data_IF_365045119882
#
_entry.id   IF_365045119882
#
_cell.length_a   1.000
_cell.length_b   1.000
_cell.length_c   1.000
_cell.angle_alpha   90.00
_cell.angle_beta   90.00
_cell.angle_gamma   90.00
#
_symmetry.space_group_name_H-M   'P 1'
#
loop_
_entity.id
_entity.type
_entity.pdbx_description
1 polymer ?
#
# COMPACT_ATOMS: atom_id res chain seq x y z
N UNK A 1 6.16 -10.97 -7.71
CA UNK A 1 7.12 -9.50 -8.19
C UNK A 1 8.78 -10.11 -7.98
N UNK A 2 9.06 -9.94 -6.42
CA UNK A 2 10.35 -10.31 -5.72
C UNK A 2 11.10 -11.15 -6.74
N UNK A 3 10.83 -12.14 -7.04
CA UNK A 3 11.44 -13.50 -7.38
C UNK A 3 11.82 -13.40 -8.85
N UNK A 4 10.91 -12.72 -9.26
CA UNK A 4 11.05 -13.01 -11.13
C UNK A 4 12.24 -11.48 -10.62
N UNK A 5 11.99 -10.03 -10.20
CA UNK A 5 12.91 -9.11 -10.46
C UNK A 5 14.20 -9.70 -9.69
N UNK A 6 14.60 -10.51 -9.33
CA UNK A 6 15.92 -11.26 -8.68
C UNK A 6 16.45 -11.97 -9.95
N UNK A 7 15.83 -12.84 -10.18
CA UNK A 7 16.31 -13.65 -11.28
C UNK A 7 16.55 -12.62 -12.48
N UNK A 8 15.42 -12.11 -13.00
CA UNK A 8 16.03 -10.66 -14.28
C UNK A 8 17.13 -9.96 -13.95
N UNK A 9 17.41 -9.62 -12.64
CA UNK A 9 18.73 -9.02 -12.50
C UNK A 9 19.88 -9.77 -12.44
N UNK A 10 19.59 -11.21 -12.02
CA UNK A 10 20.76 -11.84 -11.86
C UNK A 10 21.55 -12.75 -13.62
N UNK A 11 20.09 -12.13 -14.34
CA UNK A 11 20.63 -12.07 -16.03
C UNK A 11 21.23 -11.10 -16.32
N UNK A 12 21.30 -10.32 -15.62
CA UNK A 12 21.14 -8.73 -16.27
C UNK A 12 20.83 -8.12 -16.73
N UNK A 13 19.72 -8.58 -16.38
CA UNK A 13 18.11 -7.70 -17.17
C UNK A 13 17.83 -6.57 -16.03
N UNK A 14 17.87 -5.10 -16.74
CA UNK A 14 17.22 -4.21 -15.56
C UNK A 14 15.41 -4.53 -15.67
N UNK A 15 15.19 -4.76 -14.21
CA UNK A 15 14.03 -4.76 -13.78
C UNK A 15 13.63 -4.28 -12.98
N UNK A 16 12.58 -3.36 -12.56
CA UNK A 16 11.85 -2.63 -11.76
C UNK A 16 10.32 -2.88 -11.11
N UNK A 17 10.19 -2.89 -9.98
CA UNK A 17 9.13 -3.56 -9.07
C UNK A 17 7.56 -2.57 -9.49
N UNK A 18 6.92 -2.80 -9.38
CA UNK A 18 5.38 -2.05 -9.99
C UNK A 18 4.31 -2.36 -8.97
N UNK A 19 3.92 -1.25 -7.86
CA UNK A 19 2.80 -1.58 -6.87
C UNK A 19 1.67 -0.58 -7.60
N UNK A 20 0.67 -1.58 -7.46
CA UNK A 20 -0.60 -0.65 -7.56
C UNK A 20 -1.93 -1.17 -7.47
N UNK A 21 -2.56 -1.63 -7.95
CA UNK A 21 -4.13 -1.98 -7.56
C UNK A 21 -4.53 -3.09 -8.90
N UNK A 22 -5.35 -4.29 -8.62
CA UNK A 22 -6.12 -5.21 -9.45
C UNK A 22 -7.11 -4.75 -9.18
N UNK A 23 -8.30 -4.73 -10.62
CA UNK A 23 -9.72 -5.20 -10.29
C UNK A 23 -9.59 -6.64 -10.22
N UNK A 24 -10.32 -6.89 -9.07
CA UNK A 24 -10.51 -8.34 -8.99
C UNK A 24 -11.98 -8.56 -9.24
N UNK A 25 -12.13 -9.60 -9.56
CA UNK A 25 -13.32 -9.79 -10.37
C UNK A 25 -13.81 -11.10 -9.30
N UNK A 26 -14.66 -11.03 -8.10
CA UNK A 26 -15.47 -12.19 -7.39
C UNK A 26 -16.06 -13.62 -8.18
N UNK A 27 -15.81 -14.72 -7.69
CA UNK A 27 -16.77 -15.66 -8.18
C UNK A 27 -18.10 -15.60 -7.69
N UNK A 28 -19.07 -15.88 -8.57
CA UNK A 28 -20.34 -15.93 -8.58
C UNK A 28 -20.80 -15.81 -7.42
N UNK A 29 -21.48 -14.85 -6.74
CA UNK A 29 -22.39 -14.95 -5.41
C UNK A 29 -21.41 -14.31 -3.98
N UNK A 30 -20.35 -14.26 -4.61
CA UNK A 30 -19.49 -13.26 -3.43
C UNK A 30 -19.31 -11.88 -3.26
N UNK A 31 -19.22 -11.63 -2.56
CA UNK A 31 -19.05 -9.81 -2.23
C UNK A 31 -17.39 -9.46 -3.31
N UNK A 32 -17.76 -8.45 -3.77
CA UNK A 32 -16.34 -7.80 -4.03
C UNK A 32 -15.46 -7.81 -3.48
N UNK A 33 -13.90 -8.23 -3.30
CA UNK A 33 -12.77 -7.41 -2.55
C UNK A 33 -13.08 -5.99 -2.17
N UNK A 34 -12.92 -5.86 -0.73
CA UNK A 34 -13.02 -4.09 -0.64
C UNK A 34 -11.74 -4.09 0.35
N UNK A 35 -10.54 -3.18 -0.23
CA UNK A 35 -9.46 -3.16 1.09
C UNK A 35 -7.83 -3.80 0.03
N UNK A 36 -7.36 -3.42 1.06
CA UNK A 36 -5.65 -4.64 0.79
C UNK A 36 -5.76 -5.99 0.20
N UNK A 37 -7.18 -6.27 -0.62
CA UNK A 37 -7.17 -7.42 -1.78
C UNK A 37 -7.31 -7.20 -3.30
N UNK A 38 -7.21 -5.47 -2.96
CA UNK A 38 -6.99 -4.73 -4.29
C UNK A 38 -5.44 -4.53 -5.06
N UNK A 39 -4.57 -4.32 -3.64
CA UNK A 39 -3.11 -4.01 -3.76
C UNK A 39 -2.37 -5.12 -4.24
N UNK A 40 -1.75 -4.89 -5.05
CA UNK A 40 -1.12 -5.73 -6.02
C UNK A 40 0.02 -4.99 -6.50
N UNK A 41 1.18 -6.44 -6.86
CA UNK A 41 2.81 -5.83 -7.56
C UNK A 41 2.99 -7.03 -8.46
N UNK A 42 3.59 -6.53 -9.49
CA UNK A 42 4.32 -6.82 -10.54
C UNK A 42 5.06 -6.59 -10.74
N UNK A 43 6.06 -6.79 -12.05
CA UNK A 43 7.39 -6.65 -12.56
C UNK A 43 6.98 -6.11 -13.86
N UNK A 44 8.03 -5.10 -14.41
CA UNK A 44 8.44 -4.51 -15.34
C UNK A 44 9.93 -4.57 -15.86
N UNK A 45 10.14 -5.14 -17.11
CA UNK A 45 11.64 -5.05 -17.68
C UNK A 45 12.11 -4.32 -18.66
N UNK A 46 13.25 -3.82 -18.35
CA UNK A 46 13.53 -3.12 -19.79
C UNK A 46 14.06 -3.79 -21.07
N UNK A 47 13.00 -3.44 -22.25
CA UNK A 47 12.87 -4.14 -23.35
C UNK A 47 12.97 -2.81 -24.30
N UNK A 48 14.19 -2.77 -25.11
CA UNK A 48 14.66 -1.36 -25.54
C UNK A 48 13.42 -1.90 -26.92
N UNK A 49 13.18 -1.03 -27.75
CA UNK A 49 12.11 -0.51 -28.71
C UNK A 49 11.02 -1.44 -28.69
N UNK A 50 10.57 -2.23 -27.53
CA UNK A 50 9.40 -2.22 -27.48
C UNK A 50 8.41 -1.49 -26.19
N UNK A 51 7.34 -0.70 -27.01
CA UNK A 51 6.46 -0.17 -26.58
C UNK A 51 6.97 1.06 -25.90
N UNK A 52 6.90 1.44 -24.70
CA UNK A 52 7.37 2.19 -23.59
C UNK A 52 9.20 2.16 -23.32
N UNK A 53 9.62 1.53 -24.06
CA UNK A 53 11.29 0.94 -23.40
C UNK A 53 10.93 -0.44 -22.18
N UNK A 54 9.78 -0.92 -21.71
CA UNK A 54 9.69 -1.65 -20.81
C UNK A 54 8.46 -2.54 -20.77
N UNK A 55 8.19 -3.92 -20.68
CA UNK A 55 7.02 -4.59 -20.38
C UNK A 55 6.87 -5.28 -19.06
N UNK A 56 5.44 -5.36 -18.55
CA UNK A 56 5.42 -5.32 -17.61
C UNK A 56 4.94 -7.05 -17.66
N UNK A 57 5.32 -7.73 -16.78
CA UNK A 57 4.72 -9.54 -16.33
C UNK A 57 4.24 -9.57 -14.58
N UNK A 58 2.59 -10.04 -14.51
CA UNK A 58 2.20 -10.52 -13.58
C UNK A 58 2.41 -11.73 -13.00
N UNK A 59 3.60 -12.30 -12.83
CA UNK A 59 4.18 -13.49 -12.28
C UNK A 59 3.05 -14.36 -11.27
N UNK A 60 1.77 -13.65 -10.68
CA UNK A 60 1.15 -14.07 -9.47
C UNK A 60 0.15 -14.58 -10.94
N UNK A 61 -0.59 -14.21 -11.54
CA UNK A 61 -1.65 -14.56 -12.93
C UNK A 61 -0.88 -15.32 -14.11
N UNK A 62 0.87 -15.28 -14.31
CA UNK A 62 0.79 -15.64 -15.33
C UNK A 62 0.10 -14.66 -16.62
N UNK A 63 0.53 -13.89 -16.47
CA UNK A 63 -0.09 -12.80 -17.62
C UNK A 63 0.58 -11.70 -17.84
N UNK A 64 0.14 -10.57 -19.01
CA UNK A 64 0.84 -9.52 -19.28
C UNK A 64 -0.39 -8.39 -18.60
N UNK A 65 0.32 -7.95 -17.74
CA UNK A 65 -0.52 -6.06 -17.20
C UNK A 65 -1.80 -6.04 -18.54
N UNK A 66 -3.23 -5.70 -17.94
CA UNK A 66 -3.76 -4.88 -18.82
C UNK A 66 -4.79 -3.76 -17.95
N UNK A 67 -5.47 -3.31 -18.50
CA UNK A 67 -6.16 -2.26 -18.16
C UNK A 67 -7.01 -2.62 -16.99
N UNK A 68 -7.05 -4.33 -16.48
CA UNK A 68 -7.30 -3.92 -14.86
C UNK A 68 -6.35 -3.92 -14.07
N UNK A 69 -4.76 -3.64 -14.73
CA UNK A 69 -4.13 -3.10 -13.36
C UNK A 69 -3.42 -1.37 -13.69
N UNK A 70 -3.22 -1.17 -12.53
CA UNK A 70 -3.18 0.66 -12.11
C UNK A 70 -2.21 0.58 -11.30
N UNK A 71 -1.42 1.22 -11.99
CA UNK A 71 0.00 1.29 -11.53
C UNK A 71 -0.28 2.52 -10.89
N UNK A 72 0.91 2.54 -9.37
CA UNK A 72 0.65 3.83 -8.48
C UNK A 72 1.67 3.92 -8.11
N UNK A 73 3.06 2.83 -8.22
CA UNK A 73 4.37 3.51 -7.78
C UNK A 73 5.28 2.35 -8.87
N UNK A 74 6.29 2.89 -8.73
CA UNK A 74 7.33 2.17 -9.51
C UNK A 74 8.65 2.24 -8.43
N UNK A 75 9.54 1.03 -8.59
CA UNK A 75 10.89 1.48 -8.06
C UNK A 75 11.59 0.10 -7.75
N UNK A 76 12.29 -0.03 -7.13
CA UNK A 76 13.78 -1.18 -7.27
C UNK A 76 13.50 -2.54 -6.54
N UNK A 77 12.74 -2.14 -5.41
CA UNK A 77 11.81 -3.06 -4.67
C UNK A 77 10.89 -2.89 -3.65
N UNK A 78 9.93 -3.19 -3.07
CA UNK A 78 9.14 -3.56 -2.15
C UNK A 78 9.11 -1.76 -0.95
N UNK A 79 10.56 -2.11 -0.63
CA UNK A 79 10.62 -0.88 0.24
C UNK A 79 11.25 0.83 -0.52
N UNK A 80 11.27 0.31 -1.88
CA UNK A 80 11.42 1.94 -2.04
C UNK A 80 9.73 2.62 -2.48
N UNK A 81 8.75 1.81 -2.20
CA UNK A 81 7.27 1.99 -3.12
C UNK A 81 6.30 1.70 -2.18
N UNK A 82 6.69 1.25 -0.44
CA UNK A 82 5.51 1.10 0.39
C UNK A 82 4.46 1.51 0.41
N UNK A 83 3.26 1.26 -0.13
CA UNK A 83 2.26 1.93 0.53
C UNK A 83 1.71 2.64 1.56
N UNK A 84 2.58 2.05 2.66
CA UNK A 84 2.82 2.70 3.90
C UNK A 84 4.01 2.80 4.33
N UNK A 85 4.21 3.79 4.99
CA UNK A 85 5.81 3.93 5.51
C UNK A 85 5.59 5.06 6.61
N UNK A 86 6.19 4.68 8.34
CA UNK A 86 5.82 5.36 9.18
C UNK A 86 6.85 4.94 10.28
N UNK A 87 6.42 5.17 11.60
CA UNK A 87 6.96 5.28 12.83
C UNK A 87 5.58 5.24 13.77
N UNK A 88 5.31 4.21 14.37
CA UNK A 88 4.37 4.68 15.19
C UNK A 88 4.77 5.04 16.54
N UNK A 89 4.40 5.79 17.44
CA UNK A 89 5.07 6.76 18.29
C UNK A 89 4.23 6.56 19.61
N UNK A 90 3.77 5.51 20.22
CA UNK A 90 2.74 5.34 20.99
C UNK A 90 2.17 4.12 21.79
N UNK A 91 1.66 3.67 22.53
CA UNK A 91 0.86 2.43 22.93
C UNK A 91 -0.69 2.42 23.40
N UNK A 92 -1.44 3.08 21.97
CA UNK A 92 -2.53 2.68 22.07
C UNK A 92 -2.68 2.33 20.72
N UNK A 93 -3.61 0.72 20.98
CA UNK A 93 -3.46 0.15 20.26
C UNK A 93 -4.75 0.69 18.43
N UNK A 94 -4.19 1.63 18.14
CA UNK A 94 -4.89 2.25 16.65
C UNK A 94 -4.41 0.81 15.51
N UNK A 95 -5.76 0.67 15.27
CA UNK A 95 -5.30 -0.50 13.59
C UNK A 95 -5.64 0.52 12.85
N UNK A 96 -4.53 0.89 11.57
CA UNK A 96 -4.92 1.81 10.37
C UNK A 96 -6.57 0.84 9.69
N UNK A 97 -7.58 1.56 9.50
CA UNK A 97 -8.61 1.33 8.46
C UNK A 97 -7.72 1.85 7.12
N UNK A 98 -7.67 0.88 6.26
CA UNK A 98 -7.56 1.28 4.75
C UNK A 98 -8.25 0.34 3.90
N UNK A 99 -9.28 1.12 3.02
CA UNK A 99 -9.87 0.94 2.17
C UNK A 99 -9.81 1.00 0.93
N UNK A 100 -9.57 0.58 -0.38
CA UNK A 100 -9.46 0.67 -1.73
C UNK A 100 -10.50 -0.24 -2.64
N UNK A 101 -11.21 0.36 -3.62
CA UNK A 101 -12.00 -0.22 -4.69
C UNK A 101 -11.78 0.16 -6.08
N UNK A 102 -11.29 -0.42 -6.96
CA UNK A 102 -11.30 -0.61 -8.61
C UNK A 102 -12.23 -0.72 -9.05
N UNK A 103 -12.87 0.10 -9.96
CA UNK A 103 -14.15 -0.38 -10.65
C UNK A 103 -14.22 0.36 -12.08
N UNK A 104 -14.47 -0.61 -12.74
CA UNK A 104 -14.53 -0.31 -14.37
C UNK A 104 -15.80 0.97 -14.46
N UNK A 105 -14.53 1.62 -15.77
CA UNK A 105 -15.68 2.80 -16.13
C UNK A 105 -17.36 2.93 -16.64
N UNK A 106 -17.38 1.86 -17.11
CA UNK A 106 -18.23 0.94 -17.96
C UNK A 106 -19.95 0.51 -16.93
N UNK A 107 -19.24 0.29 -16.13
CA UNK A 107 -20.08 0.34 -14.45
C UNK A 107 -20.34 2.16 -13.93
N UNK A 108 -21.55 2.51 -14.99
CA UNK A 108 -21.97 3.97 -14.94
C UNK A 108 -22.38 3.96 -13.31
N UNK A 109 -21.89 3.76 -12.47
CA UNK A 109 -22.36 4.67 -11.10
C UNK A 109 -21.27 5.12 -10.50
N UNK A 110 -20.01 5.58 -10.26
CA UNK A 110 -19.24 5.60 -8.63
C UNK A 110 -20.39 5.66 -7.88
N UNK A 111 -20.60 4.31 -6.83
CA UNK A 111 -21.62 4.82 -5.91
C UNK A 111 -21.83 5.97 -4.83
N UNK A 112 -22.98 6.31 -4.63
CA UNK A 112 -23.02 7.82 -4.05
C UNK A 112 -22.86 7.52 -2.73
N UNK A 113 -22.56 6.56 -2.25
CA UNK A 113 -22.21 6.17 -0.81
C UNK A 113 -20.77 6.16 -1.02
N UNK A 114 -19.78 6.16 -1.91
CA UNK A 114 -18.38 6.01 -2.05
C UNK A 114 -17.58 6.90 -2.00
N UNK A 115 -18.83 8.21 -3.15
CA UNK A 115 -18.62 9.74 -3.16
C UNK A 115 -18.78 10.38 -2.00
N UNK A 116 -19.72 9.65 -1.38
CA UNK A 116 -19.61 10.33 0.57
C UNK A 116 -19.21 10.18 1.31
N UNK A 117 -18.39 8.86 1.54
CA UNK A 117 -17.40 8.72 1.82
C UNK A 117 -16.13 9.30 1.84
N UNK A 118 -15.70 9.35 0.71
CA UNK A 118 -14.51 9.58 0.12
C UNK A 118 -14.59 11.70 0.76
N UNK A 119 -15.92 12.07 0.67
CA UNK A 119 -16.16 13.50 1.39
C UNK A 119 -15.95 13.59 2.44
N UNK A 120 -16.77 12.88 3.15
CA UNK A 120 -16.56 12.39 4.67
C UNK A 120 -15.06 12.47 5.22
N UNK A 121 -14.37 11.83 4.70
CA UNK A 121 -12.96 11.57 5.35
C UNK A 121 -11.77 12.72 5.03
N UNK A 122 -12.30 14.04 4.11
CA UNK A 122 -11.74 14.88 3.82
C UNK A 122 -12.21 16.06 5.19
N UNK A 123 -12.97 16.11 5.55
CA UNK A 123 -13.97 16.66 6.36
C UNK A 123 -13.65 16.50 7.62
N UNK A 124 -12.82 15.43 8.22
CA UNK A 124 -12.39 15.15 9.70
C UNK A 124 -11.50 16.14 9.76
N UNK A 125 -11.19 16.96 10.95
CA UNK A 125 -10.20 17.67 11.05
C UNK A 125 -8.85 17.04 11.41
N UNK A 126 -7.66 17.40 10.89
CA UNK A 126 -6.26 17.10 11.01
C UNK A 126 -5.94 16.92 12.67
N UNK A 127 -6.57 16.14 13.60
CA UNK A 127 -6.15 16.82 15.33
C UNK A 127 -4.86 17.45 15.04
N UNK A 128 -4.87 18.63 15.24
CA UNK A 128 -4.22 19.22 15.68
C UNK A 128 -3.19 18.75 16.45
N UNK A 129 -1.56 18.73 16.41
CA UNK A 129 -0.71 18.23 17.27
C UNK A 129 -0.39 19.26 18.93
N UNK A 130 -1.39 19.09 19.67
CA UNK A 130 -1.78 19.70 20.75
C UNK A 130 -0.86 19.91 21.56
N UNK A 131 0.67 20.63 21.52
CA UNK A 131 1.28 21.54 22.21
C UNK A 131 0.73 22.10 23.20
N UNK A 132 0.48 21.65 24.68
CA UNK A 132 0.69 22.46 25.64
C UNK A 132 1.17 22.18 27.08
N UNK A 133 1.38 23.30 27.50
CA UNK A 133 3.01 23.66 28.42
C UNK A 133 3.34 23.07 29.72
N UNK A 134 4.33 22.34 30.36
CA UNK A 134 4.57 23.05 31.76
C UNK A 134 3.93 22.18 32.74
N UNK A 135 4.23 21.17 33.26
CA UNK A 135 3.61 20.69 34.57
C UNK A 135 4.89 20.50 34.96
N UNK A 136 5.53 20.69 36.69
CA UNK A 136 6.63 20.43 37.17
C UNK A 136 6.91 18.63 37.32
N UNK A 137 8.12 18.79 37.37
CA UNK A 137 8.29 17.11 37.38
C UNK A 137 8.42 16.70 39.37
N UNK A 138 7.31 16.22 39.37
CA UNK A 138 7.23 15.26 40.75
C UNK A 138 8.29 14.68 41.19
N UNK A 139 8.94 14.86 41.94
CA UNK A 139 9.97 13.64 42.43
C UNK A 139 9.94 12.16 42.49
N UNK A 140 10.76 11.19 41.89
CA UNK A 140 11.09 10.60 41.97
C UNK A 140 12.16 9.98 42.85
N UNK A 141 12.00 9.55 44.30
CA UNK A 141 12.70 9.00 45.35
C UNK A 141 13.13 7.58 44.41
N UNK A 142 14.29 7.43 44.61
CA UNK A 142 15.09 5.88 44.25
C UNK A 142 14.64 5.23 45.37
N UNK A 143 13.65 4.44 44.92
CA UNK A 143 14.34 2.82 45.43
C UNK A 143 14.73 1.68 45.05
N UNK A 144 15.29 1.31 45.97
CA UNK A 144 16.78 0.08 45.51
C UNK A 144 16.70 -0.89 45.22
N UNK A 145 18.04 -1.19 44.54
CA UNK A 145 17.98 -2.66 44.40
C UNK A 145 17.32 -3.59 44.38
N UNK A 146 17.23 -4.83 43.78
CA UNK A 146 17.69 -6.08 43.67
C UNK A 146 17.71 -7.32 42.14
N UNK A 147 18.51 -7.18 41.50
CA UNK A 147 19.38 -8.59 41.61
C UNK A 147 18.37 -9.87 41.38
N UNK A 148 18.99 -10.14 39.86
CA UNK A 148 19.28 -11.87 39.63
C UNK A 148 17.76 -12.70 39.61
N UNK A 149 17.28 -13.06 38.33
CA UNK A 149 17.78 -14.44 37.68
C UNK A 149 17.57 -14.38 36.15
#
# INVERSE_FOLDING_TARGET
AHLMIGCLRALGLAARYVSGYLLTRPPPGKPRLIGADASHAWVSVYAPDCGNNWVDFDPTNNLLPNTEHISVAIGRDFADISPLRGIILGGGGTEPEVAVTVTPLDEEQIPVALLAALSAQADQPKAELGKKPGEPLGNIQPAASEREA
#
